data_IF_068305630866
#
_entry.id   IF_068305630866
#
_cell.length_a   1.000
_cell.length_b   1.000
_cell.length_c   1.000
_cell.angle_alpha   90.00
_cell.angle_beta   90.00
_cell.angle_gamma   90.00
#
_symmetry.space_group_name_H-M   'P 1'
#
loop_
_entity.id
_entity.type
_entity.pdbx_description
1 polymer ?
#
# COMPACT_ATOMS: atom_id res chain seq x y z
N UNK A 1 5.66 48.01 31.21
CA UNK A 1 6.81 47.41 30.84
C UNK A 1 6.07 46.02 30.24
N UNK A 2 5.64 45.72 29.51
CA UNK A 2 5.67 44.06 28.96
C UNK A 2 6.91 43.38 28.66
N UNK A 3 6.79 42.14 28.64
CA UNK A 3 7.97 41.36 28.50
C UNK A 3 8.12 41.22 26.69
N UNK A 4 9.28 41.49 26.23
CA UNK A 4 8.78 40.91 24.79
C UNK A 4 8.86 39.67 23.88
N UNK A 5 7.99 39.51 23.49
CA UNK A 5 7.77 38.08 22.49
C UNK A 5 8.81 37.15 22.64
N UNK A 6 8.66 36.34 23.28
CA UNK A 6 10.22 35.38 23.22
C UNK A 6 9.95 34.71 21.75
N UNK A 7 10.36 34.87 20.86
CA UNK A 7 10.64 34.65 19.79
C UNK A 7 11.13 32.98 19.56
N UNK A 8 10.40 32.05 19.34
CA UNK A 8 11.01 30.80 20.14
C UNK A 8 12.09 30.67 18.98
N UNK A 9 13.09 29.49 19.72
CA UNK A 9 14.40 29.62 19.35
C UNK A 9 14.58 29.40 18.07
N UNK A 10 15.23 29.77 16.94
CA UNK A 10 15.31 29.36 15.16
C UNK A 10 15.63 27.58 14.77
N UNK A 11 16.30 27.06 16.29
CA UNK A 11 16.38 25.61 16.09
C UNK A 11 15.23 24.83 17.08
N UNK A 12 14.33 24.79 17.47
CA UNK A 12 13.25 23.96 18.10
C UNK A 12 12.72 23.37 16.81
N UNK A 13 12.88 21.89 16.55
CA UNK A 13 12.27 21.44 15.27
C UNK A 13 10.65 21.41 15.60
N UNK A 14 10.12 22.00 14.72
CA UNK A 14 8.87 22.62 14.13
C UNK A 14 7.85 21.25 14.56
N UNK A 15 6.97 21.67 15.36
CA UNK A 15 5.92 20.56 15.53
C UNK A 15 5.30 20.08 14.55
N UNK A 16 5.75 18.60 14.46
CA UNK A 16 5.18 17.56 13.46
C UNK A 16 3.65 17.53 13.02
N UNK A 17 3.46 18.25 12.03
CA UNK A 17 2.07 18.22 11.46
C UNK A 17 1.79 17.33 10.60
N UNK A 18 0.66 16.79 10.83
CA UNK A 18 -0.23 15.59 9.96
C UNK A 18 -1.05 16.12 8.58
N UNK A 19 -1.30 17.39 9.28
CA UNK A 19 -1.95 18.48 7.90
C UNK A 19 -1.22 19.21 7.15
N UNK A 20 -0.03 19.68 7.60
CA UNK A 20 0.88 20.87 6.32
C UNK A 20 1.28 19.87 4.82
N UNK A 21 1.61 18.66 5.73
CA UNK A 21 2.04 17.78 4.36
C UNK A 21 0.96 17.69 2.89
N UNK A 22 -0.50 18.06 3.29
CA UNK A 22 -1.58 17.31 2.53
C UNK A 22 -1.76 19.17 1.55
N UNK A 23 -1.10 20.10 1.60
CA UNK A 23 -1.17 21.39 0.65
C UNK A 23 0.13 21.01 -0.05
N UNK A 24 1.28 20.90 0.30
CA UNK A 24 2.32 20.27 -0.08
C UNK A 24 1.95 19.35 -1.02
N UNK A 25 1.72 18.08 -0.94
CA UNK A 25 1.61 17.23 -1.62
C UNK A 25 0.67 17.53 -3.01
N UNK A 26 -0.15 18.02 -2.59
CA UNK A 26 -1.26 18.35 -3.90
C UNK A 26 -0.40 19.17 -4.38
N UNK A 27 0.34 20.64 -4.11
CA UNK A 27 0.55 21.37 -4.87
C UNK A 27 2.01 20.51 -5.99
N UNK A 28 2.69 19.84 -5.07
CA UNK A 28 3.95 18.54 -5.66
C UNK A 28 3.08 17.78 -7.10
N UNK A 29 2.09 17.36 -6.54
CA UNK A 29 1.42 16.58 -7.64
C UNK A 29 0.91 17.34 -8.34
N UNK A 30 0.43 18.50 -8.35
CA UNK A 30 -0.01 19.46 -9.50
C UNK A 30 1.21 19.42 -10.56
N UNK A 31 2.36 20.36 -9.85
CA UNK A 31 3.86 20.68 -10.72
C UNK A 31 4.43 19.51 -11.35
N UNK A 32 4.09 18.27 -10.68
CA UNK A 32 4.64 16.70 -11.57
C UNK A 32 4.22 16.75 -12.77
N UNK A 33 2.45 16.56 -12.30
CA UNK A 33 1.66 16.02 -13.72
C UNK A 33 1.21 17.45 -14.52
N UNK A 34 1.57 18.65 -14.13
CA UNK A 34 1.05 19.61 -15.31
C UNK A 34 2.29 20.93 -15.28
N UNK A 35 2.90 20.79 -16.59
CA UNK A 35 1.73 20.40 -18.02
C UNK A 35 1.82 19.33 -18.49
N UNK A 36 0.71 19.01 -19.12
CA UNK A 36 0.61 17.70 -19.48
C UNK A 36 1.45 17.52 -20.50
N UNK A 37 2.18 15.76 -20.00
CA UNK A 37 2.60 15.30 -21.20
C UNK A 37 2.68 13.91 -20.90
N UNK A 38 2.39 12.99 -22.22
CA UNK A 38 1.44 12.14 -22.25
C UNK A 38 2.76 10.80 -21.92
N UNK A 39 3.81 10.91 -22.73
CA UNK A 39 4.94 10.47 -22.80
C UNK A 39 5.30 10.31 -20.65
N UNK A 40 5.98 11.16 -20.14
CA UNK A 40 5.97 11.03 -18.85
C UNK A 40 4.31 10.58 -17.71
N UNK A 41 3.05 10.51 -18.53
CA UNK A 41 2.04 10.47 -17.48
C UNK A 41 1.92 8.81 -17.68
N UNK A 42 2.14 8.58 -19.18
CA UNK A 42 1.93 6.54 -18.86
C UNK A 42 3.28 6.22 -18.69
N UNK A 43 3.66 6.51 -18.55
CA UNK A 43 5.16 5.96 -17.71
C UNK A 43 5.34 6.35 -16.71
N UNK A 44 4.76 7.42 -15.77
CA UNK A 44 4.59 7.23 -14.12
C UNK A 44 3.44 6.35 -14.01
N UNK A 45 2.40 6.56 -14.76
CA UNK A 45 1.33 5.54 -14.56
C UNK A 45 1.47 3.88 -14.61
N UNK A 46 2.25 3.48 -15.62
CA UNK A 46 3.01 2.39 -15.66
C UNK A 46 3.80 1.80 -14.21
N UNK A 47 4.72 2.85 -13.53
CA UNK A 47 5.53 2.60 -12.84
C UNK A 47 4.68 2.34 -11.90
N UNK A 48 3.80 3.38 -11.25
CA UNK A 48 2.38 3.32 -10.34
C UNK A 48 1.78 1.87 -10.25
N UNK A 49 1.28 1.49 -11.61
CA UNK A 49 0.28 0.73 -12.06
C UNK A 49 1.52 -0.87 -11.14
N UNK A 50 2.62 -0.66 -11.60
CA UNK A 50 3.67 -1.57 -11.01
C UNK A 50 3.59 -1.75 -9.84
N UNK A 51 3.71 -0.67 -8.95
CA UNK A 51 3.72 -0.90 -7.86
C UNK A 51 2.56 -1.06 -6.63
N UNK A 52 1.75 -0.69 -7.23
CA UNK A 52 0.19 -1.34 -7.17
C UNK A 52 -0.51 -2.98 -6.98
N UNK A 53 1.01 -3.40 -8.20
CA UNK A 53 1.12 -5.02 -8.47
C UNK A 53 0.36 -5.86 -7.24
N UNK A 54 -0.76 -6.15 -7.17
CA UNK A 54 -0.78 -7.62 -6.26
C UNK A 54 -1.33 -6.89 -5.20
N UNK A 55 -1.20 -5.85 -4.70
CA UNK A 55 -2.09 -4.84 -3.64
C UNK A 55 -3.58 -4.94 -4.01
N UNK A 56 -4.09 -6.12 -3.72
CA UNK A 56 -5.94 -6.13 -2.91
C UNK A 56 -6.57 -5.38 -3.81
N UNK A 57 -6.45 -4.91 -5.39
CA UNK A 57 -8.00 -4.93 -5.93
C UNK A 57 -8.54 -6.18 -5.83
N UNK A 58 -9.42 -7.03 -5.10
CA UNK A 58 -9.85 -8.01 -4.74
C UNK A 58 -10.90 -7.81 -6.31
N UNK A 59 -10.40 -9.12 -7.49
CA UNK A 59 -10.94 -9.70 -8.48
C UNK A 59 -12.09 -10.44 -7.45
N UNK A 60 -13.39 -9.85 -6.96
CA UNK A 60 -14.82 -10.73 -6.69
C UNK A 60 -14.88 -12.05 -7.71
N UNK A 61 -14.40 -12.79 -7.51
CA UNK A 61 -14.34 -14.54 -7.46
C UNK A 61 -16.01 -14.10 -7.51
N UNK A 62 -16.61 -13.40 -8.66
CA UNK A 62 -18.27 -13.87 -8.47
C UNK A 62 -18.55 -15.26 -8.64
N UNK A 63 -18.46 -15.93 -7.66
CA UNK A 63 -18.95 -17.39 -7.72
C UNK A 63 -20.17 -17.69 -8.09
N UNK A 64 -20.61 -18.20 -9.42
CA UNK A 64 -21.44 -17.90 -9.67
C UNK A 64 -22.81 -18.05 -8.89
N UNK A 65 -23.87 -17.58 -8.23
CA UNK A 65 -24.87 -18.09 -7.34
C UNK A 65 -25.74 -19.17 -8.38
N UNK A 66 -25.86 -20.15 -7.33
CA UNK A 66 -26.59 -21.68 -7.92
C UNK A 66 -27.88 -21.63 -7.05
N UNK A 67 -28.42 -20.73 -6.96
CA UNK A 67 -29.39 -20.17 -6.01
C UNK A 67 -30.65 -20.41 -7.06
N UNK A 68 -31.01 -21.28 -7.96
CA UNK A 68 -32.13 -20.99 -8.76
C UNK A 68 -33.04 -22.85 -8.91
N UNK A 69 -34.28 -22.58 -7.87
CA UNK A 69 -35.04 -23.45 -7.97
C UNK A 69 -35.91 -23.55 -8.93
N UNK A 70 -35.21 -25.21 -9.66
CA UNK A 70 -37.02 -25.47 -10.63
C UNK A 70 -35.86 -26.27 -11.75
N UNK A 71 -36.47 -27.89 -11.29
CA UNK A 71 -36.67 -28.85 -12.41
C UNK A 71 -34.61 -29.29 -12.89
N UNK A 72 -34.86 -30.73 -11.89
CA UNK A 72 -34.20 -31.71 -12.24
C UNK A 72 -32.58 -31.77 -13.22
N UNK A 73 -31.67 -31.56 -12.83
CA UNK A 73 -30.15 -31.54 -13.25
C UNK A 73 -29.21 -30.44 -13.25
N UNK A 74 -28.24 -30.72 -12.04
CA UNK A 74 -27.48 -29.97 -11.44
C UNK A 74 -26.35 -29.62 -12.76
N UNK A 75 -26.17 -28.63 -13.36
CA UNK A 75 -25.18 -28.11 -14.44
C UNK A 75 -23.81 -28.87 -14.10
N UNK A 76 -23.74 -29.21 -13.10
CA UNK A 76 -22.33 -29.43 -12.30
C UNK A 76 -22.09 -30.85 -12.51
N UNK A 77 -23.12 -31.49 -12.35
CA UNK A 77 -22.98 -33.73 -12.45
C UNK A 77 -22.37 -33.60 -13.42
N UNK A 78 -22.09 -33.30 -14.43
CA UNK A 78 -21.03 -33.74 -15.83
C UNK A 78 -19.62 -33.71 -15.19
N UNK A 79 -19.54 -32.21 -14.97
CA UNK A 79 -18.14 -31.81 -14.35
C UNK A 79 -17.99 -32.67 -12.90
N UNK A 80 -18.88 -32.95 -12.43
CA UNK A 80 -18.52 -33.77 -10.77
C UNK A 80 -18.14 -34.92 -11.23
N UNK A 81 -19.01 -35.71 -12.63
CA UNK A 81 -18.74 -37.23 -13.03
C UNK A 81 -17.33 -37.28 -13.68
N UNK A 82 -16.94 -35.98 -14.57
CA UNK A 82 -15.47 -36.16 -14.92
C UNK A 82 -14.35 -36.09 -13.89
N UNK A 83 -14.47 -35.00 -13.20
CA UNK A 83 -14.02 -34.87 -11.48
C UNK A 83 -13.55 -36.26 -11.03
N UNK A 84 -14.29 -36.96 -11.22
CA UNK A 84 -14.37 -38.47 -10.30
C UNK A 84 -13.50 -39.41 -11.06
N UNK A 85 -14.11 -39.29 -12.45
CA UNK A 85 -13.32 -40.47 -13.45
C UNK A 85 -11.76 -39.78 -13.32
N UNK A 86 -12.01 -38.63 -14.10
CA UNK A 86 -10.14 -38.20 -13.91
C UNK A 86 -9.45 -37.58 -12.67
N UNK A 87 -9.90 -38.15 -11.64
CA UNK A 87 -9.33 -37.30 -10.28
C UNK A 87 -7.80 -37.36 -10.23
N UNK A 88 -7.47 -38.07 -10.39
CA UNK A 88 -5.81 -37.89 -10.68
C UNK A 88 -5.22 -36.84 -11.91
N UNK A 89 -6.02 -36.42 -12.80
CA UNK A 89 -4.89 -35.24 -13.77
C UNK A 89 -5.89 -34.63 -13.04
N UNK A 90 -7.11 -34.20 -12.41
CA UNK A 90 -7.63 -32.98 -11.95
C UNK A 90 -6.98 -32.69 -10.62
N UNK A 91 -6.45 -33.31 -9.33
CA UNK A 91 -5.23 -33.41 -8.82
C UNK A 91 -4.20 -32.83 -9.28
N UNK A 92 -3.25 -33.28 -10.57
CA UNK A 92 -2.64 -33.21 -11.19
C UNK A 92 -2.48 -31.46 -11.24
N UNK A 93 -3.18 -31.39 -12.17
CA UNK A 93 -2.92 -30.39 -13.12
C UNK A 93 -3.52 -29.06 -11.97
N UNK A 94 -4.14 -29.71 -10.94
CA UNK A 94 -4.67 -28.56 -10.01
C UNK A 94 -3.74 -27.94 -9.12
N UNK A 95 -2.66 -29.00 -8.47
CA UNK A 95 -1.37 -28.52 -8.50
C UNK A 95 -0.50 -27.68 -8.92
N UNK A 96 -0.03 -28.16 -10.16
CA UNK A 96 0.20 -27.23 -11.42
C UNK A 96 -0.26 -25.68 -11.41
N UNK A 97 -1.88 -25.57 -11.22
CA UNK A 97 -2.32 -24.55 -11.57
C UNK A 97 -2.06 -23.82 -9.99
N UNK A 98 -1.88 -24.15 -8.92
CA UNK A 98 -1.69 -23.72 -7.71
C UNK A 98 -0.36 -23.44 -7.54
N UNK A 99 1.10 -23.91 -8.00
CA UNK A 99 2.18 -23.35 -7.81
C UNK A 99 2.60 -22.49 -9.03
N UNK A 100 1.90 -22.65 -10.22
CA UNK A 100 1.85 -21.57 -10.85
C UNK A 100 1.62 -20.12 -10.91
N UNK A 101 0.59 -19.92 -10.04
CA UNK A 101 -0.05 -19.00 -8.91
C UNK A 101 0.84 -18.49 -7.92
N UNK A 102 1.03 -19.59 -6.94
CA UNK A 102 1.98 -19.07 -6.21
C UNK A 102 3.27 -18.70 -7.04
N UNK A 103 4.06 -19.20 -7.63
CA UNK A 103 5.18 -18.54 -8.26
C UNK A 103 5.15 -17.30 -9.11
N UNK A 104 3.83 -17.00 -9.77
CA UNK A 104 3.31 -15.59 -10.08
C UNK A 104 3.09 -14.75 -9.11
N UNK A 105 2.38 -15.40 -7.97
CA UNK A 105 1.82 -14.17 -6.98
C UNK A 105 3.56 -13.49 -6.19
N UNK A 106 4.41 -14.28 -6.25
CA UNK A 106 5.93 -14.17 -5.65
C UNK A 106 6.79 -13.02 -6.75
N UNK A 107 6.21 -13.67 -7.70
CA UNK A 107 7.25 -12.66 -8.73
C UNK A 107 6.58 -10.95 -8.93
N UNK A 108 5.22 -11.05 -8.60
CA UNK A 108 4.53 -9.70 -8.95
C UNK A 108 5.16 -9.46 -7.83
N UNK A 109 4.81 -9.60 -6.48
CA UNK A 109 5.42 -9.05 -5.32
C UNK A 109 7.02 -8.93 -5.39
N UNK A 110 7.42 -9.44 -6.22
CA UNK A 110 8.90 -8.95 -6.19
C UNK A 110 9.09 -7.64 -7.25
N UNK A 111 8.41 -8.04 -8.16
CA UNK A 111 8.09 -6.53 -9.50
C UNK A 111 7.63 -5.33 -8.46
N UNK A 112 6.39 -5.53 -7.95
CA UNK A 112 6.13 -4.54 -7.19
C UNK A 112 6.64 -3.65 -5.96
N UNK A 113 7.44 -4.68 -5.27
CA UNK A 113 8.64 -3.77 -4.53
C UNK A 113 9.60 -3.53 -5.11
N UNK A 114 10.43 -3.40 -6.37
CA UNK A 114 11.05 -2.31 -7.21
C UNK A 114 10.25 -1.42 -7.40
N UNK A 115 9.27 -1.71 -8.05
CA UNK A 115 8.42 -0.35 -8.42
C UNK A 115 7.98 0.84 -7.42
N UNK A 116 8.12 0.07 -6.21
CA UNK A 116 7.53 1.06 -5.33
C UNK A 116 8.72 1.80 -5.34
N UNK A 117 10.13 1.66 -5.18
CA UNK A 117 11.16 2.27 -4.78
C UNK A 117 11.52 3.21 -6.32
N UNK A 118 10.76 2.69 -7.59
CA UNK A 118 11.22 3.54 -8.40
C UNK A 118 9.98 4.60 -8.98
N UNK A 119 9.03 4.47 -8.42
CA UNK A 119 7.83 5.58 -7.37
C UNK A 119 8.35 6.88 -6.79
N UNK A 120 9.15 6.37 -5.59
CA UNK A 120 9.33 7.34 -4.78
C UNK A 120 10.75 8.29 -5.52
N UNK A 121 11.00 7.23 -5.95
CA UNK A 121 12.61 8.13 -7.00
C UNK A 121 12.06 8.94 -8.32
N UNK A 122 10.88 8.49 -9.07
CA UNK A 122 10.32 9.39 -9.80
C UNK A 122 10.07 10.37 -8.63
N UNK A 123 8.94 10.36 -7.74
CA UNK A 123 7.98 11.69 -7.53
C UNK A 123 9.35 12.48 -6.75
N UNK A 124 10.14 12.01 -6.05
CA UNK A 124 11.50 13.07 -5.56
C UNK A 124 12.22 13.81 -6.39
N UNK A 125 12.49 13.15 -7.33
CA UNK A 125 13.43 13.69 -8.43
C UNK A 125 12.25 14.60 -9.69
N UNK A 126 11.28 14.17 -9.83
CA UNK A 126 10.35 14.92 -10.83
C UNK A 126 10.59 14.30 -12.47
N UNK A 127 10.58 12.89 -12.18
CA UNK A 127 11.43 12.57 -13.51
C UNK A 127 10.83 11.16 -13.55
N UNK A 128 10.22 10.93 -14.84
CA UNK A 128 9.54 9.65 -15.47
C UNK A 128 10.98 9.04 -16.41
N UNK A 129 11.57 8.30 -15.37
CA UNK A 129 12.63 7.08 -15.64
C UNK A 129 12.33 5.99 -15.54
N UNK A 130 12.58 4.80 -16.36
CA UNK A 130 12.25 3.65 -15.85
C UNK A 130 13.49 2.49 -15.75
N UNK A 131 14.65 2.81 -16.97
CA UNK A 131 15.64 1.93 -16.74
C UNK A 131 16.27 2.08 -16.26
N UNK A 132 17.00 3.18 -16.20
CA UNK A 132 18.19 3.56 -14.83
C UNK A 132 17.89 3.27 -13.34
N UNK A 133 16.91 3.39 -13.46
CA UNK A 133 15.97 3.52 -12.04
C UNK A 133 15.90 1.67 -11.45
N UNK A 134 15.31 1.09 -12.58
CA UNK A 134 15.09 -0.17 -12.14
C UNK A 134 16.83 -1.00 -11.92
N UNK A 135 17.59 -0.60 -12.88
CA UNK A 135 19.20 -1.11 -12.52
C UNK A 135 19.58 -0.68 -11.27
N UNK A 136 19.63 0.14 -10.72
CA UNK A 136 20.10 1.01 -9.55
C UNK A 136 19.17 0.46 -8.04
N UNK A 137 17.92 0.26 -8.05
CA UNK A 137 17.38 -0.38 -7.32
C UNK A 137 17.25 -2.22 -7.10
N UNK A 138 17.96 -2.91 -7.80
CA UNK A 138 17.48 -4.08 -8.00
C UNK A 138 17.88 -5.01 -6.48
N UNK A 139 19.06 -3.93 -5.34
CA UNK A 139 19.34 -4.51 -4.51
C UNK A 139 18.66 -4.44 -3.64
N UNK A 140 18.34 -2.95 -3.35
CA UNK A 140 17.15 -2.65 -2.17
C UNK A 140 15.87 -2.95 -2.86
N UNK A 141 15.32 -2.89 -3.81
CA UNK A 141 14.14 -3.47 -3.96
C UNK A 141 14.43 -5.24 -3.78
N UNK A 142 15.45 -6.14 -3.39
CA UNK A 142 15.26 -7.18 -3.13
C UNK A 142 15.40 -7.50 -1.45
N UNK A 143 15.72 -6.53 -0.87
CA UNK A 143 15.56 -5.90 0.60
C UNK A 143 14.24 -6.05 0.93
N UNK A 144 13.37 -5.08 0.06
CA UNK A 144 12.00 -4.91 0.43
C UNK A 144 10.75 -6.18 0.15
N UNK A 145 11.38 -6.64 -0.62
CA UNK A 145 10.99 -7.85 -1.13
C UNK A 145 10.88 -8.68 0.06
N UNK A 146 11.58 -9.32 0.66
CA UNK A 146 12.31 -10.05 1.60
C UNK A 146 11.46 -9.97 2.79
N UNK A 147 11.20 -8.65 3.32
CA UNK A 147 10.26 -8.37 4.28
C UNK A 147 8.79 -8.05 4.13
N UNK A 148 8.67 -8.11 2.81
CA UNK A 148 6.97 -8.24 2.19
C UNK A 148 6.65 -9.24 2.02
N UNK A 149 7.80 -10.48 1.53
CA UNK A 149 7.71 -12.05 1.26
C UNK A 149 7.11 -12.64 2.84
N UNK A 150 7.78 -12.49 3.63
CA UNK A 150 8.13 -12.70 5.75
C UNK A 150 6.75 -12.52 5.75
N UNK A 151 6.22 -11.12 5.77
CA UNK A 151 4.85 -10.69 5.93
C UNK A 151 3.79 -11.47 5.36
N UNK A 152 3.79 -12.06 3.99
CA UNK A 152 2.78 -12.79 3.35
C UNK A 152 2.82 -14.03 3.70
N UNK A 153 4.37 -14.76 3.69
CA UNK A 153 4.27 -16.28 4.32
C UNK A 153 3.71 -15.88 6.06
N UNK A 154 3.73 -15.15 7.10
CA UNK A 154 3.00 -15.62 8.00
C UNK A 154 1.39 -14.92 7.96
N UNK A 155 1.29 -14.01 7.43
CA UNK A 155 -0.53 -13.84 6.73
C UNK A 155 -1.37 -14.78 6.49
N UNK A 156 -0.29 -15.42 5.82
CA UNK A 156 -1.30 -16.06 4.82
C UNK A 156 -2.18 -17.46 5.84
N UNK A 157 -1.15 -18.28 6.25
CA UNK A 157 -1.80 -19.42 7.56
C UNK A 157 -2.48 -18.83 8.48
N UNK A 158 -2.25 -16.97 9.27
CA UNK A 158 -3.03 -16.72 9.92
C UNK A 158 -4.72 -16.21 9.41
N UNK A 159 -4.79 -15.87 8.24
CA UNK A 159 -5.96 -15.62 7.62
C UNK A 159 -6.37 -16.61 7.23
N UNK A 160 -5.88 -17.41 6.56
CA UNK A 160 -6.55 -19.48 6.38
C UNK A 160 -6.87 -20.03 7.06
N UNK A 161 -5.83 -19.60 8.57
CA UNK A 161 -6.36 -20.35 9.12
C UNK A 161 -7.69 -19.62 10.15
N UNK A 162 -7.51 -18.67 10.48
CA UNK A 162 -8.68 -17.82 10.86
C UNK A 162 -10.49 -18.12 10.21
N UNK A 163 -10.01 -18.28 8.70
CA UNK A 163 -11.20 -18.36 7.81
C UNK A 163 -11.65 -19.90 7.92
N UNK A 164 -10.23 -21.54 7.92
CA UNK A 164 -10.55 -22.58 8.93
C UNK A 164 -11.26 -22.53 9.84
N UNK A 165 -11.10 -22.06 10.91
CA UNK A 165 -11.64 -22.26 11.97
C UNK A 165 -13.27 -21.43 12.40
N UNK A 166 -13.44 -20.35 11.33
CA UNK A 166 -14.81 -19.72 11.29
C UNK A 166 -15.82 -20.82 10.40
N UNK A 167 -15.44 -21.75 9.37
CA UNK A 167 -15.79 -22.62 8.96
C UNK A 167 -15.87 -23.89 9.88
N UNK A 168 -15.13 -24.52 10.39
CA UNK A 168 -15.10 -25.27 11.13
C UNK A 168 -16.37 -25.55 12.58
N UNK A 169 -16.54 -24.28 13.04
CA UNK A 169 -17.26 -23.66 14.22
C UNK A 169 -18.60 -23.66 13.46
N UNK A 170 -18.69 -23.30 12.44
CA UNK A 170 -19.57 -23.26 11.31
C UNK A 170 -20.44 -24.74 11.06
N UNK A 171 -19.76 -25.63 10.63
CA UNK A 171 -19.54 -26.78 9.98
C UNK A 171 -20.79 -27.49 10.26
N UNK A 172 -21.78 -27.91 11.45
CA UNK A 172 -22.36 -28.25 12.03
C UNK A 172 -23.85 -27.89 11.50
N UNK A 173 -24.06 -26.49 11.24
CA UNK A 173 -25.08 -25.88 10.79
C UNK A 173 -25.03 -25.23 9.46
N UNK A 174 -24.19 -25.65 8.84
CA UNK A 174 -23.91 -25.15 7.64
C UNK A 174 -24.55 -26.53 6.62
N UNK A 175 -23.88 -28.01 7.15
CA UNK A 175 -24.35 -28.85 6.52
C UNK A 175 -25.68 -29.04 7.07
N UNK A 176 -26.75 -28.45 7.98
CA UNK A 176 -27.97 -28.59 8.03
C UNK A 176 -28.98 -27.77 7.90
N UNK A 177 -28.20 -26.56 6.60
CA UNK A 177 -28.45 -25.68 5.81
C UNK A 177 -29.28 -24.89 7.01
N UNK A 178 -28.94 -24.42 8.30
CA UNK A 178 -29.63 -23.64 9.48
C UNK A 178 -28.63 -22.39 9.84
N UNK A 179 -29.40 -21.54 10.08
CA UNK A 179 -28.53 -20.47 10.65
C UNK A 179 -28.67 -20.79 12.62
N UNK A 180 -27.60 -21.44 13.42
CA UNK A 180 -27.75 -22.00 14.08
C UNK A 180 -26.56 -20.97 15.11
N UNK A 181 -26.16 -21.32 16.83
CA UNK A 181 -25.50 -21.09 17.56
C UNK A 181 -24.31 -21.29 17.09
N UNK A 182 -23.69 -22.36 16.19
CA UNK A 182 -22.18 -22.36 15.62
C UNK A 182 -21.81 -21.93 14.43
N UNK A 183 -22.83 -21.18 13.57
CA UNK A 183 -22.72 -20.16 12.54
C UNK A 183 -23.02 -19.55 12.88
N UNK A 184 -23.48 -18.56 14.42
CA UNK A 184 -22.98 -17.42 14.63
C UNK A 184 -21.46 -17.20 15.76
N UNK A 185 -21.25 -18.27 16.42
CA UNK A 185 -19.96 -18.57 16.88
C UNK A 185 -18.88 -18.13 16.09
N UNK A 186 -19.17 -19.01 14.67
CA UNK A 186 -18.13 -19.77 13.25
C UNK A 186 -18.02 -17.80 12.95
N UNK A 187 -18.93 -16.75 12.61
CA UNK A 187 -18.92 -15.49 12.12
C UNK A 187 -18.22 -14.61 13.41
N UNK A 188 -18.56 -14.90 14.55
CA UNK A 188 -18.25 -13.61 15.81
C UNK A 188 -16.66 -13.97 15.92
N UNK A 189 -16.29 -15.12 16.36
CA UNK A 189 -14.68 -16.00 16.42
C UNK A 189 -14.05 -15.54 15.35
N UNK A 190 -14.35 -16.65 14.52
CA UNK A 190 -13.82 -16.64 12.74
C UNK A 190 -13.04 -15.70 12.58
N UNK A 191 -14.66 -14.78 12.28
CA UNK A 191 -14.93 -13.32 11.11
C UNK A 191 -14.10 -11.93 12.36
N UNK A 192 -14.57 -12.68 13.49
CA UNK A 192 -13.35 -11.58 14.65
C UNK A 192 -11.63 -11.77 14.47
N UNK A 193 -11.77 -12.68 14.68
CA UNK A 193 -10.18 -12.81 14.29
C UNK A 193 -9.41 -12.62 13.19
N UNK A 194 -10.30 -12.82 12.01
CA UNK A 194 -9.89 -12.69 10.28
C UNK A 194 -9.70 -10.87 10.58
N UNK A 195 -11.18 -10.40 10.93
CA UNK A 195 -10.77 -9.02 11.21
C UNK A 195 -9.43 -8.67 11.89
N UNK A 196 -9.31 -9.10 13.05
CA UNK A 196 -7.97 -8.56 14.37
C UNK A 196 -6.47 -9.11 13.12
N UNK A 197 -6.59 -9.93 12.79
CA UNK A 197 -5.64 -10.62 11.74
C UNK A 197 -5.19 -9.89 10.60
N UNK A 198 -6.03 -9.48 9.69
CA UNK A 198 -6.12 -8.14 9.08
C UNK A 198 -5.57 -7.37 9.21
N UNK A 199 -6.12 -6.63 10.44
CA UNK A 199 -5.69 -5.02 11.07
C UNK A 199 -4.67 -5.04 11.13
N UNK A 200 -3.91 -5.89 11.85
CA UNK A 200 -2.51 -6.28 12.32
C UNK A 200 -1.37 -6.17 11.60
N UNK A 201 -1.72 -7.38 10.01
CA UNK A 201 -0.97 -7.58 8.98
C UNK A 201 -0.87 -6.56 8.64
N UNK A 202 -2.03 -5.72 8.09
CA UNK A 202 -2.52 -4.55 7.29
C UNK A 202 -1.76 -3.39 7.51
N UNK A 203 -1.56 -2.99 9.06
CA UNK A 203 -1.00 -1.91 9.57
C UNK A 203 0.55 -1.97 9.62
N UNK A 204 0.98 -3.25 9.66
CA UNK A 204 2.81 -4.17 9.19
C UNK A 204 2.65 -3.56 8.17
N UNK A 205 2.07 -4.19 7.07
CA UNK A 205 2.24 -4.24 5.72
C UNK A 205 2.28 -2.39 5.59
N UNK A 206 1.33 -1.42 5.72
CA UNK A 206 1.27 -0.47 5.39
C UNK A 206 2.42 0.79 6.15
N UNK A 207 3.21 0.01 7.51
CA UNK A 207 4.23 1.08 7.96
C UNK A 207 5.91 0.23 7.03
N UNK A 208 5.44 -0.65 6.74
CA UNK A 208 6.95 -1.03 5.74
C UNK A 208 6.67 -0.62 4.60
N UNK A 209 5.76 -0.56 3.70
CA UNK A 209 5.46 0.60 2.45
C UNK A 209 5.97 1.71 2.67
N UNK A 210 5.61 2.38 4.04
CA UNK A 210 5.26 3.93 4.16
C UNK A 210 6.49 4.25 4.40
N UNK A 211 7.14 3.78 5.60
CA UNK A 211 8.22 4.49 6.25
C UNK A 211 9.18 3.32 6.18
N UNK A 212 9.70 1.75 5.83
CA UNK A 212 10.88 1.18 5.68
C UNK A 212 11.29 1.14 4.41
N UNK A 213 10.39 1.14 3.17
CA UNK A 213 10.31 1.53 1.49
C UNK A 213 11.38 2.49 1.84
N UNK A 214 10.99 3.77 2.46
CA UNK A 214 11.35 5.20 2.23
C UNK A 214 12.83 4.95 2.54
N UNK A 215 12.73 4.54 4.26
CA UNK A 215 14.00 4.30 4.59
C UNK A 215 14.99 3.76 3.94
N UNK A 216 14.91 2.84 3.72
CA UNK A 216 15.91 1.90 2.12
C UNK A 216 16.12 2.57 0.86
N UNK A 217 14.99 3.40 0.69
CA UNK A 217 15.31 4.41 -0.50
C UNK A 217 16.56 5.32 0.03
N UNK A 218 16.52 6.43 1.37
CA UNK A 218 17.30 6.81 1.49
C UNK A 218 18.62 6.63 1.79
N UNK A 219 18.74 5.34 2.94
CA UNK A 219 19.45 4.67 3.38
C UNK A 219 20.17 3.43 3.02
N UNK A 220 21.11 2.90 2.28
CA UNK A 220 21.53 1.76 1.85
C UNK A 220 21.64 0.76 2.95
N UNK A 221 20.61 0.19 4.05
CA UNK A 221 21.29 -0.39 4.92
C UNK A 221 20.40 -1.89 4.96
N UNK A 222 20.56 -2.37 5.67
CA UNK A 222 19.93 -4.38 5.72
C UNK A 222 18.27 -3.90 6.54
N UNK A 223 17.46 -4.78 6.34
CA UNK A 223 15.91 -4.53 6.72
C UNK A 223 15.75 -4.25 8.26
N UNK A 224 17.01 -4.96 8.72
CA UNK A 224 16.71 -4.98 10.23
C UNK A 224 17.17 -3.11 10.99
N UNK A 225 18.10 -3.24 10.32
CA UNK A 225 18.42 -1.85 10.63
C UNK A 225 17.54 -0.52 10.29
N UNK A 226 17.21 -0.44 9.22
CA UNK A 226 15.94 0.05 8.66
C UNK A 226 14.73 0.29 9.63
N UNK A 227 14.32 -1.11 9.38
CA UNK A 227 13.33 -1.24 11.10
C UNK A 227 13.67 -0.47 12.07
N UNK A 228 14.66 -0.59 12.79
CA UNK A 228 15.52 -0.06 13.88
C UNK A 228 15.17 1.43 13.93
N UNK A 229 15.97 1.97 12.63
CA UNK A 229 16.19 3.57 12.86
C UNK A 229 14.17 3.56 12.28
N UNK A 230 13.57 3.45 11.72
CA UNK A 230 12.21 3.98 11.95
C UNK A 230 11.47 3.78 13.08
N UNK A 231 12.06 2.71 13.75
CA UNK A 231 11.41 2.37 15.49
C UNK A 231 11.74 3.43 16.41
N UNK A 232 13.26 3.73 16.35
CA UNK A 232 13.73 4.88 17.27
C UNK A 232 13.64 6.19 16.71
N UNK A 233 13.82 6.42 15.70
CA UNK A 233 13.50 8.02 14.55
C UNK A 233 12.40 8.38 14.79
N UNK A 234 11.21 7.54 14.63
CA UNK A 234 9.68 8.10 13.83
C UNK A 234 9.09 7.42 15.04
N UNK A 235 8.81 6.09 16.05
CA UNK A 235 8.07 6.07 16.97
C UNK A 235 8.19 6.27 17.83
N UNK A 236 10.21 6.34 18.57
CA UNK A 236 10.20 6.45 19.97
C UNK A 236 9.28 8.08 20.21
N UNK A 237 8.74 8.14 20.94
CA UNK A 237 7.88 9.46 21.85
C UNK A 237 6.88 10.17 21.19
N UNK A 238 6.37 9.24 19.98
CA UNK A 238 5.79 9.79 18.75
C UNK A 238 4.73 9.15 18.66
N UNK A 239 4.31 8.04 18.74
CA UNK A 239 3.59 7.13 18.62
C UNK A 239 1.64 7.87 18.29
N UNK A 240 1.84 8.36 19.34
CA UNK A 240 0.32 8.96 18.95
C UNK A 240 0.47 9.91 17.50
N UNK A 241 1.27 10.83 17.15
CA UNK A 241 1.71 11.31 16.30
C UNK A 241 1.11 10.02 14.78
N UNK A 242 1.83 9.19 14.69
CA UNK A 242 1.62 8.05 13.74
C UNK A 242 0.38 7.61 13.72
N UNK A 243 0.20 7.08 14.79
CA UNK A 243 -1.65 6.85 14.81
C UNK A 243 -2.83 8.01 13.99
N UNK A 244 -2.30 9.49 14.68
CA UNK A 244 -3.46 10.50 13.66
C UNK A 244 -3.20 10.01 12.16
N UNK A 245 -1.34 10.42 11.79
CA UNK A 245 -1.11 10.16 10.62
C UNK A 245 -2.31 9.31 9.91
N UNK A 246 -2.13 8.31 10.60
CA UNK A 246 -3.01 6.75 9.58
C UNK A 246 -4.20 6.96 9.23
N UNK A 247 -4.79 7.56 10.67
CA UNK A 247 -6.30 7.71 10.55
C UNK A 247 -6.59 9.39 9.44
N UNK A 248 -5.46 9.95 9.47
CA UNK A 248 -5.61 10.96 8.53
C UNK A 248 -5.63 10.24 7.15
N UNK A 249 -4.59 9.53 6.35
CA UNK A 249 -4.10 8.72 5.58
C UNK A 249 -5.39 7.85 4.93
N UNK A 250 -6.12 7.07 6.08
CA UNK A 250 -7.51 6.27 6.71
C UNK A 250 -8.41 7.52 5.33
N UNK A 251 -8.59 8.89 6.37
CA UNK A 251 -9.95 9.70 5.57
C UNK A 251 -9.41 10.11 4.34
N UNK A 252 -8.20 10.36 3.98
CA UNK A 252 -8.12 10.96 2.88
C UNK A 252 -8.06 9.44 1.47
N UNK A 253 -7.69 8.43 1.99
CA UNK A 253 -8.16 7.08 1.16
C UNK A 253 -9.37 6.79 0.92
N UNK A 254 -10.79 7.35 1.92
CA UNK A 254 -11.92 7.22 1.97
C UNK A 254 -12.14 8.46 0.85
N UNK A 255 -12.10 9.72 0.56
CA UNK A 255 -12.26 10.38 -0.04
C UNK A 255 -11.73 10.26 -1.77
N UNK A 256 -9.95 9.49 -1.79
CA UNK A 256 -9.55 8.84 -3.19
C UNK A 256 -10.28 7.74 -3.59
N UNK A 257 -11.02 6.97 -2.67
CA UNK A 257 -11.39 5.67 -2.80
C UNK A 257 -13.07 6.14 -3.54
N UNK A 258 -14.00 7.08 -2.80
CA UNK A 258 -15.16 8.04 -3.80
C UNK A 258 -14.75 7.88 -4.78
N UNK A 259 -13.71 9.90 -5.00
CA UNK A 259 -13.48 9.85 -6.62
C UNK A 259 -13.32 8.53 -7.48
N UNK A 260 -12.39 7.59 -6.88
CA UNK A 260 -11.81 6.79 -8.09
C UNK A 260 -13.27 5.60 -8.55
N UNK A 261 -14.43 6.01 -7.30
CA UNK A 261 -15.42 5.25 -7.76
C UNK A 261 -15.92 5.88 -9.06
N UNK A 262 -16.48 7.58 -8.25
CA UNK A 262 -17.00 8.66 -9.21
C UNK A 262 -16.38 8.01 -10.92
N UNK A 263 -15.21 8.24 -10.62
CA UNK A 263 -14.41 8.03 -12.31
C UNK A 263 -14.63 6.63 -13.04
N UNK A 264 -14.54 5.73 -12.43
CA UNK A 264 -14.63 4.26 -12.70
C UNK A 264 -16.51 4.38 -13.15
N UNK A 265 -17.52 5.01 -12.60
CA UNK A 265 -18.82 5.08 -12.83
C UNK A 265 -18.84 5.71 -14.59
N UNK A 266 -18.23 6.89 -14.38
CA UNK A 266 -18.22 7.71 -15.62
C UNK A 266 -17.17 7.53 -16.95
N UNK A 267 -16.76 6.49 -16.61
CA UNK A 267 -15.49 5.90 -17.83
C UNK A 267 -16.12 4.53 -18.16
N UNK A 268 -17.32 3.95 -17.49
CA UNK A 268 -17.93 2.63 -17.83
C UNK A 268 -16.81 1.66 -18.66
N UNK A 269 -16.36 0.86 -17.84
CA UNK A 269 -15.41 -0.23 -18.33
C UNK A 269 -13.91 0.00 -19.09
N UNK A 270 -13.51 1.55 -19.11
CA UNK A 270 -12.51 1.88 -19.50
C UNK A 270 -11.50 1.43 -18.07
N UNK A 271 -12.04 2.56 -16.99
CA UNK A 271 -11.21 2.15 -16.08
C UNK A 271 -11.03 1.00 -14.77
N UNK A 272 -12.03 0.23 -15.34
CA UNK A 272 -11.80 -1.47 -15.10
C UNK A 272 -10.84 -2.29 -15.98
N UNK A 273 -10.16 -1.49 -17.02
CA UNK A 273 -8.86 -2.05 -17.36
C UNK A 273 -7.56 -1.69 -16.07
N UNK A 274 -6.82 -2.57 -15.65
CA UNK A 274 -6.07 -2.56 -14.36
C UNK A 274 -4.77 -1.29 -14.23
N UNK A 275 -4.24 -1.05 -15.88
CA UNK A 275 -2.98 -0.31 -16.42
C UNK A 275 -4.11 0.88 -16.43
N UNK A 276 -5.09 0.97 -17.52
CA UNK A 276 -5.40 2.09 -17.79
C UNK A 276 -6.32 2.81 -16.59
N UNK A 277 -7.11 2.04 -15.21
CA UNK A 277 -7.26 2.91 -14.53
C UNK A 277 -6.36 3.72 -13.47
N UNK A 278 -5.06 2.92 -13.53
CA UNK A 278 -3.91 3.35 -12.85
C UNK A 278 -3.45 4.55 -13.22
N UNK A 279 -3.19 4.99 -14.96
CA UNK A 279 -3.07 5.85 -15.62
C UNK A 279 -4.24 7.22 -15.47
N UNK A 280 -5.51 7.10 -15.59
CA UNK A 280 -6.33 8.03 -14.82
C UNK A 280 -6.05 8.48 -13.38
N UNK A 281 -6.11 7.35 -12.66
CA UNK A 281 -6.21 7.65 -10.92
C UNK A 281 -5.03 7.77 -10.69
N UNK A 282 -3.92 8.39 -11.79
CA UNK A 282 -2.48 8.60 -11.30
C UNK A 282 -2.14 9.85 -10.49
N UNK A 283 -2.78 10.94 -10.75
CA UNK A 283 -2.76 12.41 -10.02
C UNK A 283 -3.33 11.72 -8.01
N UNK A 284 -4.17 10.35 -8.08
CA UNK A 284 -4.27 10.10 -6.61
C UNK A 284 -3.36 9.26 -5.93
N UNK A 285 -2.34 8.59 -6.69
CA UNK A 285 -1.30 7.95 -6.43
C UNK A 285 -0.29 8.77 -6.44
N UNK A 286 -0.66 9.87 -7.02
CA UNK A 286 1.36 10.53 -6.91
C UNK A 286 1.03 11.11 -5.45
N UNK A 287 -0.27 11.81 -5.14
CA UNK A 287 -0.64 12.48 -4.36
C UNK A 287 -1.02 11.49 -3.05
N UNK A 288 -1.26 10.56 -2.97
CA UNK A 288 -1.04 9.70 -1.85
C UNK A 288 0.02 9.22 -1.42
N UNK A 289 1.20 9.10 -2.24
CA UNK A 289 2.61 8.82 -1.95
C UNK A 289 3.54 10.14 -1.61
N UNK A 290 3.14 11.42 -2.01
CA UNK A 290 3.79 12.20 -1.95
C UNK A 290 3.21 12.95 -0.42
N UNK A 291 2.47 12.89 -0.10
CA UNK A 291 1.41 12.40 1.44
C UNK A 291 2.57 12.25 2.47
N UNK A 292 2.82 10.33 2.09
CA UNK A 292 3.61 9.95 3.08
C UNK A 292 5.08 10.96 3.13
N UNK A 293 5.34 11.24 1.66
CA UNK A 293 7.27 11.89 1.32
C UNK A 293 7.16 12.89 2.25
N UNK A 294 6.28 13.79 2.39
CA UNK A 294 6.39 15.26 3.25
C UNK A 294 6.05 15.11 4.66
N UNK A 295 5.16 13.79 4.90
CA UNK A 295 4.97 13.95 6.46
C UNK A 295 6.90 13.26 7.24
N UNK A 296 7.27 12.34 6.17
CA UNK A 296 8.52 11.89 6.33
C UNK A 296 9.90 12.96 6.87
N UNK A 297 9.70 13.76 5.79
CA UNK A 297 10.36 14.98 5.71
C UNK A 297 10.47 15.99 6.73
N UNK A 298 9.37 15.98 7.68
CA UNK A 298 9.58 16.37 8.90
C UNK A 298 10.13 15.90 10.03
N UNK A 299 10.75 15.28 9.70
CA UNK A 299 11.29 14.11 10.77
C UNK A 299 13.05 14.96 11.30
N UNK A 300 13.57 14.76 10.04
CA UNK A 300 15.03 16.08 10.18
C UNK A 300 15.53 15.59 8.96
N UNK A 301 16.98 16.29 8.63
CA UNK A 301 17.85 16.08 7.27
C UNK A 301 17.88 14.28 7.01
N UNK A 302 18.34 13.74 8.15
CA UNK A 302 18.37 12.51 7.59
C UNK A 302 17.15 11.53 6.55
N UNK A 303 15.80 12.36 6.72
CA UNK A 303 14.73 11.70 6.40
C UNK A 303 14.57 12.48 4.93
N UNK A 304 14.92 13.94 4.75
CA UNK A 304 14.47 14.70 3.62
C UNK A 304 14.64 13.93 2.30
N UNK A 305 13.74 13.98 1.36
CA UNK A 305 13.35 13.77 0.15
C UNK A 305 13.26 14.84 -0.91
N UNK A 306 12.80 16.21 -0.80
CA UNK A 306 12.96 16.96 -1.16
C UNK A 306 14.24 18.04 -0.60
N UNK A 307 14.79 18.15 -1.73
CA UNK A 307 15.88 19.76 -1.77
C UNK A 307 14.72 20.91 -0.96
N UNK A 308 15.42 21.29 -0.19
CA UNK A 308 14.79 22.92 -0.25
C UNK A 308 15.22 23.81 -1.08
N UNK A 309 14.66 24.75 -1.56
CA UNK A 309 15.11 26.05 -2.30
C UNK A 309 15.81 26.48 -1.97
N UNK A 310 17.38 26.65 -2.28
CA UNK A 310 18.62 27.39 -1.49
C UNK A 310 18.11 28.85 -1.11
N UNK A 311 18.06 29.53 0.34
CA UNK A 311 17.77 30.61 0.46
C UNK A 311 18.37 31.37 0.18
N UNK A 312 17.24 32.46 -0.77
CA UNK A 312 17.65 33.29 -1.99
C UNK A 312 18.47 34.31 -0.86
N UNK A 313 19.45 34.56 -1.68
CA UNK A 313 21.20 35.48 -0.87
C UNK A 313 20.76 36.33 -0.15
N UNK A 314 19.57 37.03 -0.55
CA UNK A 314 19.42 38.08 0.57
C UNK A 314 19.21 37.53 2.32
N UNK A 315 18.83 36.52 2.60
CA UNK A 315 18.81 35.60 3.73
C UNK A 315 19.61 35.47 4.00
N UNK A 316 20.79 35.18 3.90
CA UNK A 316 21.87 34.84 4.14
C UNK A 316 23.23 35.92 4.51
N UNK A 317 22.34 37.61 4.35
CA UNK A 317 22.88 38.89 4.64
C UNK A 317 22.70 38.68 6.30
N UNK A 318 21.53 38.17 6.57
CA UNK A 318 21.58 38.39 8.19
C UNK A 318 22.42 37.81 9.60
N UNK A 319 23.58 37.48 9.14
CA UNK A 319 24.40 37.16 10.10
C UNK A 319 25.03 38.59 11.13
N UNK A 320 24.73 38.53 12.49
CA UNK A 320 24.92 39.44 12.86
C UNK A 320 26.63 39.92 13.32
N UNK A 321 26.77 40.96 13.08
CA UNK A 321 28.60 41.30 13.18
C UNK A 321 29.38 40.53 14.20
N UNK A 322 30.75 40.06 13.89
CA UNK A 322 31.01 39.22 15.02
C UNK A 322 31.24 40.26 16.03
N UNK A 323 30.90 40.29 17.49
CA UNK A 323 31.31 40.90 18.78
C UNK A 323 32.80 41.33 18.53
N UNK A 324 32.98 42.73 18.26
CA UNK A 324 34.64 43.41 18.49
C UNK A 324 34.80 43.65 20.26
#
# INVERSE_FOLDING_TARGET
MQPPPEFPAPDAPAPISVTDPIGKAFEHTKRMLFPFDAGKWFTLGFVAFLATLGEGGGSTFQVPDTGGSGRGGSPLNPVIQFVRDNLELVITLGIVVVVLGVALGIALLWVSSRAKLMFIDCIANDRAAVEEPWRRFKEKGSRLFRIRLVLALIGFPLVFGAIALGVVLAWSDITAGRFGSGALLGLLLGGGILVLVSLVLGVASAIVEDFVAVALYLHDEPVKEAWQRVKTELFAGRAGTIVVFYVMKFLLGIGVGVLATIGTCLTCCIAALPYLGTVILLPLFVFTRAYVMYFIDQFGPAWRLFPEPEPAPWQSGFAPPPAA
#
